data_IF_919025231428
#
_entry.id   IF_919025231428
#
_cell.length_a   1.000
_cell.length_b   1.000
_cell.length_c   1.000
_cell.angle_alpha   90.00
_cell.angle_beta   90.00
_cell.angle_gamma   90.00
#
_symmetry.space_group_name_H-M   'P 1'
#
loop_
_entity.id
_entity.type
_entity.pdbx_description
1 polymer ?
#
# COMPACT_ATOMS: atom_id res chain seq x y z
N UNK A 1 4.51 6.60 10.92
CA UNK A 1 5.66 7.24 11.66
C UNK A 1 6.46 5.76 11.76
N UNK A 2 7.65 5.54 11.17
CA UNK A 2 8.40 4.32 11.52
C UNK A 2 9.56 4.67 12.70
N UNK A 3 9.32 3.64 13.60
CA UNK A 3 10.19 3.27 14.90
C UNK A 3 11.11 3.66 14.90
N UNK A 4 11.92 4.95 15.71
CA UNK A 4 13.73 4.65 15.43
C UNK A 4 14.28 3.39 14.77
N UNK A 5 14.04 1.69 15.64
CA UNK A 5 14.81 0.67 15.07
C UNK A 5 14.32 0.51 13.16
N UNK A 6 13.02 0.32 13.17
CA UNK A 6 12.70 0.63 11.55
C UNK A 6 13.29 1.29 10.87
N UNK A 7 14.31 2.63 11.52
CA UNK A 7 14.99 3.43 10.62
C UNK A 7 16.36 2.79 10.30
N UNK A 8 17.06 2.05 11.36
CA UNK A 8 18.13 1.38 11.77
C UNK A 8 18.19 0.11 10.96
N UNK A 9 17.33 -0.76 10.91
CA UNK A 9 16.93 -1.71 9.80
C UNK A 9 17.19 -0.93 8.16
N UNK A 10 16.51 0.00 7.63
CA UNK A 10 16.88 1.06 6.62
C UNK A 10 18.37 1.31 5.97
N UNK A 11 19.63 1.06 7.12
CA UNK A 11 21.10 1.06 7.07
C UNK A 11 21.48 -0.03 6.90
N UNK A 12 20.89 -1.56 7.32
CA UNK A 12 21.54 -2.46 7.28
C UNK A 12 20.79 -3.47 6.23
N UNK A 13 19.37 -3.06 5.81
CA UNK A 13 18.76 -4.20 4.87
C UNK A 13 18.00 -3.40 3.74
N UNK A 14 18.19 -2.22 3.84
CA UNK A 14 17.47 -1.51 2.57
C UNK A 14 18.34 -0.70 1.85
N UNK A 15 18.55 -0.35 0.10
CA UNK A 15 19.65 0.69 -0.46
C UNK A 15 18.97 2.18 -0.07
N UNK A 16 18.17 1.99 0.76
CA UNK A 16 17.84 3.57 1.19
C UNK A 16 18.62 4.07 2.10
N UNK A 17 19.86 4.31 2.21
CA UNK A 17 20.66 4.88 3.32
C UNK A 17 20.43 6.22 3.72
N UNK A 18 20.11 7.04 2.70
CA UNK A 18 19.46 8.48 2.19
C UNK A 18 18.55 9.01 3.37
N UNK A 19 17.38 7.61 3.58
CA UNK A 19 16.53 8.07 4.31
C UNK A 19 16.66 8.02 5.78
N UNK A 20 17.83 6.65 6.20
CA UNK A 20 18.10 6.30 7.61
C UNK A 20 18.56 8.08 8.43
N UNK A 21 18.76 8.72 8.17
CA UNK A 21 19.79 10.03 8.78
C UNK A 21 18.60 10.83 8.46
N UNK A 22 18.45 12.31 10.03
CA UNK A 22 17.74 13.25 10.10
C UNK A 22 18.66 14.26 9.29
N UNK A 23 17.89 15.32 8.57
CA UNK A 23 18.06 16.61 7.80
C UNK A 23 18.82 17.27 8.50
N UNK A 24 19.33 18.22 7.96
CA UNK A 24 20.21 19.54 9.14
C UNK A 24 19.54 19.95 9.75
N UNK A 25 18.09 19.81 9.68
CA UNK A 25 16.68 20.77 10.63
C UNK A 25 16.39 19.70 11.92
N UNK A 26 16.91 18.71 12.16
CA UNK A 26 16.63 17.68 12.81
C UNK A 26 15.50 16.43 12.63
N UNK A 27 15.17 16.53 11.46
CA UNK A 27 13.92 15.95 11.11
C UNK A 27 14.26 14.69 9.99
N UNK A 28 13.71 13.87 10.16
CA UNK A 28 13.33 12.62 9.16
C UNK A 28 12.95 12.75 7.64
N UNK A 29 13.83 12.54 6.64
CA UNK A 29 13.78 12.83 5.37
C UNK A 29 12.35 12.01 5.11
N UNK A 30 12.09 13.18 3.88
CA UNK A 30 9.99 12.33 3.25
C UNK A 30 10.51 11.53 2.13
N UNK A 31 10.06 9.89 3.01
CA UNK A 31 10.74 9.35 1.79
C UNK A 31 9.57 9.25 0.09
N UNK A 32 10.14 9.05 -0.72
CA UNK A 32 9.64 9.31 -1.87
C UNK A 32 8.13 9.37 -2.65
N UNK A 33 7.86 8.26 -1.74
CA UNK A 33 6.17 7.50 -1.10
C UNK A 33 5.57 8.19 -0.25
N UNK A 34 5.67 9.10 0.32
CA UNK A 34 4.99 9.86 1.48
C UNK A 34 4.17 11.14 0.54
N UNK A 35 2.89 10.53 0.86
CA UNK A 35 1.83 11.46 0.13
C UNK A 35 1.81 12.71 0.98
N UNK A 36 1.63 13.61 0.63
CA UNK A 36 1.61 15.26 0.91
C UNK A 36 -0.19 15.05 1.77
N UNK A 37 -0.15 15.90 2.72
CA UNK A 37 -1.33 16.21 3.48
C UNK A 37 -2.33 16.50 3.02
N UNK A 38 -2.44 16.96 1.36
CA UNK A 38 -3.75 17.59 1.25
C UNK A 38 -3.71 16.46 -0.03
N UNK A 39 -3.08 15.89 -0.32
CA UNK A 39 -3.78 14.51 -1.23
C UNK A 39 -3.64 12.99 -0.27
N UNK A 40 -3.50 13.56 0.74
CA UNK A 40 -3.93 12.18 1.56
C UNK A 40 -5.57 12.46 2.27
N UNK A 41 -5.67 13.73 2.24
CA UNK A 41 -6.86 14.55 2.46
C UNK A 41 -8.21 13.56 1.63
N UNK A 42 -7.41 14.19 -0.08
CA UNK A 42 -8.52 13.79 -1.07
C UNK A 42 -8.48 12.91 -1.21
N UNK A 43 -7.48 11.74 -0.95
CA UNK A 43 -7.58 10.06 -0.75
C UNK A 43 -8.59 9.56 0.55
N UNK A 44 -8.27 9.95 1.68
CA UNK A 44 -9.34 9.87 2.70
C UNK A 44 -10.42 9.93 1.83
N UNK A 45 -11.30 10.99 1.79
CA UNK A 45 -12.11 12.03 1.06
C UNK A 45 -13.12 10.76 0.13
N UNK A 46 -12.28 10.55 -1.40
CA UNK A 46 -12.52 9.00 -2.12
C UNK A 46 -12.97 8.08 -1.09
N UNK A 47 -11.95 7.40 -0.64
CA UNK A 47 -12.02 6.22 -0.11
C UNK A 47 -14.03 6.10 1.18
N UNK A 48 -13.57 7.35 1.59
CA UNK A 48 -15.35 7.69 2.88
C UNK A 48 -15.97 8.06 1.66
N UNK A 49 -16.34 8.44 0.66
CA UNK A 49 -17.09 8.13 -0.47
C UNK A 49 -17.51 7.22 -0.99
N UNK A 50 -16.98 6.25 -0.96
CA UNK A 50 -16.89 5.03 -1.73
C UNK A 50 -17.81 3.84 -1.08
N UNK A 51 -18.96 3.53 -2.25
CA UNK A 51 -19.60 2.78 -1.86
C UNK A 51 -19.67 1.49 -3.01
N UNK A 52 -20.11 0.34 -2.03
CA UNK A 52 -20.12 -1.04 -2.85
C UNK A 52 -21.43 -1.31 -2.97
N UNK A 53 -22.12 -2.07 -4.47
CA UNK A 53 -23.04 -2.93 -4.14
C UNK A 53 -23.44 -4.01 -3.18
N UNK A 54 -24.49 -4.41 -2.43
CA UNK A 54 -24.61 -4.98 -1.47
C UNK A 54 -23.73 -6.48 -1.36
N UNK A 55 -23.43 -7.31 -0.53
CA UNK A 55 -22.39 -8.19 -0.24
C UNK A 55 -21.33 -8.07 -1.18
N UNK A 56 -20.90 -6.78 -1.77
CA UNK A 56 -18.92 -6.65 -2.35
C UNK A 56 -18.06 -6.92 -0.87
N UNK A 57 -18.71 -5.91 -0.37
CA UNK A 57 -17.96 -5.41 0.58
C UNK A 57 -18.39 -4.60 1.64
N UNK A 58 -17.81 -4.50 3.11
CA UNK A 58 -18.67 -3.46 3.87
C UNK A 58 -18.51 -2.53 4.03
N UNK A 59 -19.36 -1.15 4.42
CA UNK A 59 -18.90 0.15 4.22
C UNK A 59 -17.26 0.76 4.77
N UNK A 60 -16.44 0.60 3.44
CA UNK A 60 -14.90 0.97 4.24
C UNK A 60 -14.56 2.27 4.31
N UNK A 61 -16.00 3.26 4.24
CA UNK A 61 -15.36 4.67 4.25
C UNK A 61 -15.73 4.79 5.80
N UNK A 62 -16.53 4.23 6.79
CA UNK A 62 -16.33 3.99 8.21
C UNK A 62 -14.88 3.79 8.72
N UNK A 63 -14.20 3.21 7.92
CA UNK A 63 -12.77 2.88 8.67
C UNK A 63 -12.01 3.89 8.61
N UNK A 64 -12.22 4.92 7.88
CA UNK A 64 -11.81 6.42 7.74
C UNK A 64 -11.20 7.16 8.78
N UNK A 65 -10.42 7.50 9.70
CA UNK A 65 -10.70 8.31 10.12
C UNK A 65 -9.96 9.38 10.00
N UNK A 66 -10.88 10.51 9.11
CA UNK A 66 -10.35 11.74 8.65
C UNK A 66 -9.18 13.05 9.68
N UNK A 67 -9.73 12.76 11.12
CA UNK A 67 -8.74 13.76 12.04
C UNK A 67 -7.16 12.98 11.81
N UNK A 68 -6.55 11.66 11.52
CA UNK A 68 -5.65 11.13 11.99
C UNK A 68 -5.11 10.37 10.47
N UNK A 69 -5.86 10.94 9.25
CA UNK A 69 -5.77 10.71 7.80
C UNK A 69 -5.38 9.00 7.64
N UNK A 70 -6.66 8.16 8.29
CA UNK A 70 -5.74 6.70 8.33
C UNK A 70 -6.93 6.06 8.37
N UNK A 71 -7.00 4.42 8.01
CA UNK A 71 -7.88 3.57 7.86
C UNK A 71 -7.59 2.57 9.66
N UNK A 72 -8.68 2.45 9.79
CA UNK A 72 -8.95 2.03 11.44
C UNK A 72 -10.27 0.51 10.99
N UNK A 73 -10.23 -0.17 11.80
CA UNK A 73 -11.10 -1.69 12.01
C UNK A 73 -11.87 -2.09 10.65
N UNK A 74 -10.60 -1.83 9.63
CA UNK A 74 -10.90 -2.55 8.49
C UNK A 74 -11.23 -4.32 8.63
N UNK A 75 -12.23 -5.40 8.25
CA UNK A 75 -12.29 -6.66 8.34
C UNK A 75 -11.34 -7.18 7.25
N UNK A 76 -10.94 -8.06 7.40
CA UNK A 76 -10.06 -9.35 6.64
C UNK A 76 -10.52 -8.98 5.26
N UNK A 77 -11.37 -9.08 4.86
CA UNK A 77 -12.83 -9.65 3.57
C UNK A 77 -12.53 -8.09 3.28
N UNK A 78 -12.74 -7.00 4.07
CA UNK A 78 -13.00 -5.45 3.18
C UNK A 78 -10.81 -5.21 2.93
N UNK A 79 -9.92 -5.88 3.60
CA UNK A 79 -8.74 -5.33 2.69
C UNK A 79 -8.47 -6.34 2.16
N UNK A 80 -8.74 -7.61 1.95
CA UNK A 80 -8.89 -8.38 0.15
C UNK A 80 -9.45 -7.76 -0.79
N UNK A 81 -10.70 -7.33 -0.37
CA UNK A 81 -11.02 -6.25 -1.51
C UNK A 81 -10.32 -4.88 -1.57
N UNK A 82 -10.13 -4.26 -0.53
CA UNK A 82 -8.98 -2.83 -1.11
C UNK A 82 -7.76 -3.28 -1.32
N UNK A 83 -6.84 -4.54 -1.02
CA UNK A 83 -5.13 -4.53 -2.17
C UNK A 83 -5.62 -4.97 -3.31
N UNK A 84 -6.70 -6.17 -3.48
CA UNK A 84 -6.61 -6.69 -5.02
C UNK A 84 -7.53 -6.27 -5.79
N UNK A 85 -8.41 -5.50 -5.27
CA UNK A 85 -9.32 -4.24 -6.35
C UNK A 85 -9.54 -2.89 -6.44
N UNK A 86 -8.81 -2.16 -5.37
CA UNK A 86 -9.35 -1.08 -5.34
C UNK A 86 -7.63 -0.40 -5.88
N UNK A 87 -6.69 -0.59 -5.03
CA UNK A 87 -5.28 -0.23 -5.63
C UNK A 87 -5.09 -0.55 -7.22
N UNK A 88 -5.34 -1.17 -7.68
CA UNK A 88 -5.31 -1.65 -8.83
C UNK A 88 -5.65 -0.79 -10.51
N UNK A 89 -7.21 -0.42 -9.38
CA UNK A 89 -8.05 0.11 -10.51
C UNK A 89 -8.23 1.57 -10.14
N UNK A 90 -8.37 2.13 -8.89
CA UNK A 90 -9.01 3.03 -8.81
C UNK A 90 -8.03 4.20 -8.49
N UNK A 91 -6.97 3.67 -7.28
CA UNK A 91 -5.81 4.72 -6.96
C UNK A 91 -5.01 4.84 -7.77
N UNK A 92 -5.15 4.89 -9.20
CA UNK A 92 -3.86 4.97 -10.38
C UNK A 92 -3.96 6.77 -10.43
N UNK A 93 -5.16 7.37 -9.74
CA UNK A 93 -5.18 8.94 -10.15
C UNK A 93 -4.37 9.65 -8.92
N UNK A 94 -4.96 8.36 -7.47
CA UNK A 94 -4.71 9.31 -6.80
C UNK A 94 -2.98 9.21 -5.93
N UNK A 95 -2.25 8.50 -6.39
CA UNK A 95 -1.35 7.41 -5.90
C UNK A 95 0.19 8.24 -6.87
N UNK A 96 1.03 8.52 -6.67
CA UNK A 96 2.54 8.55 -7.77
C UNK A 96 2.38 7.17 -8.48
N UNK A 97 2.93 7.75 -9.79
CA UNK A 97 2.90 6.55 -11.25
C UNK A 97 3.62 5.55 -10.28
N UNK A 98 5.12 5.86 -9.99
CA UNK A 98 6.18 4.71 -9.50
C UNK A 98 5.46 4.37 -7.95
N UNK A 99 4.45 4.77 -7.33
CA UNK A 99 4.03 3.88 -6.15
C UNK A 99 2.94 3.20 -6.21
N UNK A 100 2.00 4.00 -7.43
CA UNK A 100 0.88 3.25 -7.55
C UNK A 100 1.28 1.67 -8.52
N UNK A 101 2.23 1.95 -9.55
CA UNK A 101 2.83 0.70 -10.49
C UNK A 101 3.14 -0.70 -9.80
N UNK A 102 4.10 -0.36 -8.42
CA UNK A 102 4.56 -1.41 -7.37
C UNK A 102 3.38 -1.76 -6.35
N UNK A 103 2.69 -0.76 -5.99
CA UNK A 103 1.46 -1.80 -5.15
C UNK A 103 0.44 -2.48 -6.00
N UNK A 104 0.32 -1.95 -7.30
CA UNK A 104 -0.49 -2.82 -8.51
C UNK A 104 -0.02 -3.98 -9.05
N UNK A 105 1.39 -4.19 -8.75
CA UNK A 105 2.13 -5.60 -9.52
C UNK A 105 1.71 -6.69 -7.88
N UNK A 106 2.04 -5.57 -6.34
CA UNK A 106 2.03 -6.48 -5.34
C UNK A 106 0.19 -6.90 -5.17
N UNK A 107 -0.55 -5.94 -5.68
CA UNK A 107 -1.93 -6.59 -5.65
C UNK A 107 -2.57 -7.54 -6.49
N UNK A 108 -1.67 -7.67 -7.43
CA UNK A 108 -1.91 -8.52 -8.42
C UNK A 108 -1.17 -9.86 -8.35
N UNK A 109 -0.30 -10.04 -7.71
CA UNK A 109 0.58 -10.66 -7.12
C UNK A 109 -0.22 -12.01 -5.88
N UNK A 110 -1.19 -10.96 -4.79
CA UNK A 110 -2.26 -11.58 -3.82
C UNK A 110 -3.93 -12.21 -4.37
N UNK A 111 -3.61 -11.48 -5.67
CA UNK A 111 -4.94 -11.49 -6.12
C UNK A 111 -5.13 -13.11 -7.07
N UNK A 112 -3.55 -13.45 -7.36
CA UNK A 112 -3.74 -14.32 -8.03
C UNK A 112 -3.36 -15.69 -7.03
N UNK A 113 -2.38 -15.60 -5.92
CA UNK A 113 -2.49 -16.04 -4.59
C UNK A 113 -3.42 -16.91 -3.44
N UNK A 114 -4.51 -15.76 -4.22
CA UNK A 114 -5.89 -15.78 -3.65
C UNK A 114 -6.91 -16.63 -4.40
N UNK A 115 -6.22 -16.90 -5.69
CA UNK A 115 -7.47 -17.56 -6.71
C UNK A 115 -7.91 -18.25 -5.96
N UNK A 116 -9.10 -19.28 -6.19
CA UNK A 116 -9.60 -20.48 -6.15
C UNK A 116 -8.64 -21.60 -6.46
N UNK A 117 -8.80 -21.34 -7.61
CA UNK A 117 -7.92 -22.47 -8.54
C UNK A 117 -6.70 -21.55 -8.84
N UNK A 118 -5.36 -22.59 -8.14
CA UNK A 118 -4.18 -21.91 -8.66
C UNK A 118 -2.98 -22.90 -9.55
N UNK A 119 -2.96 -22.81 -10.54
CA UNK A 119 -1.71 -24.30 -11.29
C UNK A 119 -0.49 -24.04 -10.91
N UNK A 120 0.24 -25.15 -10.94
CA UNK A 120 1.57 -25.28 -10.59
C UNK A 120 2.72 -24.41 -11.13
N UNK A 121 2.30 -24.22 -12.40
CA UNK A 121 2.80 -23.47 -13.01
C UNK A 121 2.89 -21.59 -12.84
N UNK A 122 1.48 -21.17 -12.03
CA UNK A 122 1.16 -19.75 -11.61
C UNK A 122 2.03 -19.73 -10.16
N UNK A 123 2.05 -20.79 -9.70
CA UNK A 123 2.53 -21.13 -7.97
C UNK A 123 4.02 -21.00 -8.58
N UNK A 124 4.66 -21.16 -9.45
CA UNK A 124 6.35 -21.40 -9.82
C UNK A 124 6.36 -19.90 -10.19
N UNK A 125 5.62 -19.07 -10.70
CA UNK A 125 5.68 -17.92 -11.53
C UNK A 125 5.90 -16.80 -10.01
N UNK A 126 4.88 -17.11 -9.23
CA UNK A 126 4.50 -16.13 -8.22
C UNK A 126 5.28 -16.39 -7.03
N UNK A 127 6.11 -17.23 -6.87
CA UNK A 127 7.81 -17.74 -6.10
C UNK A 127 8.88 -16.59 -6.86
N UNK A 128 8.80 -16.62 -7.79
CA UNK A 128 10.40 -16.17 -8.87
C UNK A 128 9.62 -14.22 -8.97
N UNK A 129 8.40 -14.41 -9.00
CA UNK A 129 7.96 -12.98 -8.77
C UNK A 129 7.76 -12.26 -7.30
N UNK A 130 7.73 -12.85 -6.59
CA UNK A 130 7.76 -12.05 -5.08
C UNK A 130 8.82 -11.31 -4.42
N UNK A 131 9.75 -11.73 -4.96
CA UNK A 131 11.51 -10.97 -4.53
C UNK A 131 11.29 -9.64 -5.06
N UNK A 132 11.43 -9.98 -6.44
CA UNK A 132 11.22 -8.94 -7.24
C UNK A 132 10.16 -8.00 -6.91
N UNK A 133 9.00 -7.91 -6.77
CA UNK A 133 8.35 -7.05 -6.50
C UNK A 133 8.78 -6.35 -5.20
N UNK A 134 8.86 -7.44 -4.41
CA UNK A 134 9.16 -6.72 -3.00
C UNK A 134 10.29 -5.72 -2.94
N UNK A 135 11.74 -6.00 -3.90
CA UNK A 135 12.91 -5.24 -3.99
C UNK A 135 12.35 -3.71 -4.42
N UNK A 136 11.16 -3.62 -5.72
CA UNK A 136 10.53 -2.54 -6.25
C UNK A 136 10.54 -1.65 -5.16
N UNK A 137 9.27 -2.71 -4.16
CA UNK A 137 8.59 -1.32 -2.73
C UNK A 137 10.10 -0.97 -1.84
N UNK A 138 11.38 -1.67 -1.96
CA UNK A 138 12.62 -1.24 -1.01
C UNK A 138 12.97 -0.06 -1.52
#
# INVERSE_FOLDING_TARGET
MDNVKSRADLQLYCDRSELANQDSSGKDPKACYMLEKQRLEVLCDWVKDLKFPDGFASNIGQCIGMKKLKLFGMKSHDYHVFMQRLIPIDFQKLLLTNVWEELTELSLFFKDLTSTIIKEADMRRLENDIPIILCKLE
#
